data_IF_123286774588
#
_entry.id   IF_123286774588
#
_cell.length_a   1.000
_cell.length_b   1.000
_cell.length_c   1.000
_cell.angle_alpha   90.00
_cell.angle_beta   90.00
_cell.angle_gamma   90.00
#
_symmetry.space_group_name_H-M   'P 1'
#
loop_
_entity.id
_entity.type
_entity.pdbx_description
1 polymer ?
2 non-polymer ?
3 non-polymer ?
4 water ?
#
# COMPACT_ATOMS: atom_id res chain seq x y z
N UNK A 13 -17.13 10.51 9.47
CA UNK A 13 -15.75 10.26 10.04
C UNK A 13 -14.62 9.87 9.05
N UNK A 14 -13.47 10.57 9.21
CA UNK A 14 -12.24 10.41 8.43
C UNK A 14 -11.49 9.13 8.77
N UNK A 15 -11.73 8.59 9.96
CA UNK A 15 -11.13 7.30 10.35
C UNK A 15 -12.02 6.10 10.10
N UNK A 16 -13.22 6.33 9.54
CA UNK A 16 -14.14 5.27 9.09
C UNK A 16 -14.33 5.37 7.56
N UNK A 17 -14.17 4.24 6.86
CA UNK A 17 -14.12 4.18 5.40
C UNK A 17 -15.46 4.02 4.68
N UNK A 18 -16.56 4.25 5.38
CA UNK A 18 -17.88 4.05 4.79
C UNK A 18 -18.31 5.14 3.79
N UNK A 19 -17.51 6.19 3.65
CA UNK A 19 -17.85 7.26 2.69
C UNK A 19 -17.46 6.95 1.27
N UNK A 20 -16.42 6.15 1.09
CA UNK A 20 -15.93 5.81 -0.25
C UNK A 20 -17.01 5.18 -1.16
N UNK A 21 -17.64 4.11 -0.70
CA UNK A 21 -18.73 3.48 -1.44
C UNK A 21 -19.95 3.49 -0.51
N UNK A 22 -20.61 4.65 -0.42
CA UNK A 22 -21.82 4.79 0.41
C UNK A 22 -22.91 3.74 0.07
N UNK A 23 -23.00 3.39 -1.21
CA UNK A 23 -23.91 2.33 -1.66
C UNK A 23 -23.78 1.07 -0.84
N UNK A 24 -22.56 0.69 -0.46
CA UNK A 24 -22.34 -0.52 0.35
C UNK A 24 -22.86 -0.44 1.77
N UNK A 25 -23.24 0.74 2.24
CA UNK A 25 -23.93 0.80 3.52
C UNK A 25 -25.23 -0.02 3.47
N UNK A 26 -25.79 -0.12 2.28
CA UNK A 26 -27.09 -0.72 2.03
C UNK A 26 -27.04 -2.15 1.54
N UNK A 27 -25.96 -2.57 0.90
CA UNK A 27 -25.93 -3.90 0.32
C UNK A 27 -24.53 -4.47 0.17
N UNK A 28 -24.44 -5.78 0.29
CA UNK A 28 -23.16 -6.45 0.31
C UNK A 28 -22.52 -6.55 -1.08
N UNK A 29 -23.34 -6.55 -2.12
CA UNK A 29 -22.89 -6.32 -3.48
C UNK A 29 -23.69 -5.15 -4.02
N UNK A 30 -22.98 -4.06 -4.30
CA UNK A 30 -23.60 -2.78 -4.57
C UNK A 30 -23.10 -2.30 -5.91
N UNK A 31 -24.02 -2.01 -6.84
CA UNK A 31 -23.64 -1.51 -8.17
C UNK A 31 -23.41 0.03 -8.15
N UNK A 32 -22.27 0.42 -8.71
CA UNK A 32 -21.87 1.79 -8.70
C UNK A 32 -21.06 2.13 -9.93
N UNK A 33 -21.02 3.42 -10.28
CA UNK A 33 -20.25 3.87 -11.41
C UNK A 33 -18.86 4.22 -10.94
N UNK A 34 -17.85 3.90 -11.74
CA UNK A 34 -16.47 4.29 -11.42
C UNK A 34 -16.19 5.65 -11.98
N UNK A 35 -14.93 6.07 -11.92
CA UNK A 35 -14.56 7.48 -12.23
C UNK A 35 -15.01 7.93 -13.61
N UNK A 36 -14.90 7.03 -14.58
CA UNK A 36 -15.25 7.28 -15.98
C UNK A 36 -16.62 6.75 -16.26
N UNK A 37 -17.43 6.55 -15.24
CA UNK A 37 -18.79 6.10 -15.46
C UNK A 37 -19.03 4.63 -15.59
N UNK A 38 -18.00 3.82 -15.89
CA UNK A 38 -18.20 2.32 -15.99
C UNK A 38 -18.86 1.77 -14.71
N UNK A 39 -19.86 0.93 -14.88
CA UNK A 39 -20.44 0.36 -13.67
C UNK A 39 -19.55 -0.73 -13.12
N UNK A 40 -19.71 -1.03 -11.85
CA UNK A 40 -18.89 -2.04 -11.23
C UNK A 40 -19.57 -2.56 -9.99
N UNK A 41 -19.59 -3.86 -9.79
CA UNK A 41 -20.17 -4.39 -8.57
C UNK A 41 -19.15 -4.27 -7.45
N UNK A 42 -19.48 -3.55 -6.39
CA UNK A 42 -18.60 -3.46 -5.24
C UNK A 42 -18.88 -4.53 -4.15
N UNK A 43 -17.94 -5.44 -3.96
CA UNK A 43 -18.05 -6.43 -2.89
C UNK A 43 -17.50 -5.91 -1.54
N UNK A 44 -18.36 -5.83 -0.53
CA UNK A 44 -18.02 -5.34 0.81
C UNK A 44 -17.89 -6.40 1.92
N UNK A 45 -18.31 -7.64 1.64
CA UNK A 45 -18.21 -8.71 2.60
C UNK A 45 -16.89 -9.42 2.49
N UNK A 46 -16.33 -9.71 3.65
CA UNK A 46 -15.08 -10.44 3.73
C UNK A 46 -15.06 -11.73 2.94
N UNK A 47 -15.97 -12.67 3.15
CA UNK A 47 -15.86 -13.91 2.36
C UNK A 47 -15.98 -13.57 0.86
N UNK A 48 -16.98 -12.77 0.47
CA UNK A 48 -17.14 -12.40 -0.94
C UNK A 48 -15.86 -11.80 -1.56
N UNK A 49 -15.18 -10.99 -0.78
CA UNK A 49 -13.97 -10.35 -1.23
C UNK A 49 -12.87 -11.35 -1.40
N UNK A 50 -12.65 -12.16 -0.37
CA UNK A 50 -11.77 -13.29 -0.52
C UNK A 50 -12.16 -14.14 -1.75
N UNK A 51 -13.45 -14.33 -1.99
CA UNK A 51 -13.83 -15.16 -3.12
C UNK A 51 -13.41 -14.52 -4.44
N UNK A 52 -13.72 -13.24 -4.61
CA UNK A 52 -13.41 -12.55 -5.85
C UNK A 52 -11.93 -12.64 -6.12
N UNK A 53 -11.14 -12.53 -5.07
CA UNK A 53 -9.71 -12.36 -5.25
C UNK A 53 -8.88 -13.61 -5.49
N UNK A 54 -9.40 -14.82 -5.22
CA UNK A 54 -8.71 -16.03 -5.71
C UNK A 54 -9.46 -16.85 -6.74
N UNK A 55 -10.60 -16.34 -7.21
CA UNK A 55 -11.27 -16.92 -8.35
C UNK A 55 -10.51 -16.67 -9.66
N UNK A 56 -10.25 -17.73 -10.41
CA UNK A 56 -9.60 -17.54 -11.72
C UNK A 56 -10.44 -16.72 -12.74
N UNK A 57 -11.75 -16.59 -12.55
CA UNK A 57 -12.56 -15.82 -13.50
C UNK A 57 -12.53 -14.28 -13.34
N UNK A 58 -11.80 -13.79 -12.35
CA UNK A 58 -11.63 -12.35 -12.20
C UNK A 58 -10.19 -11.99 -12.46
N UNK A 59 -9.95 -11.04 -13.35
CA UNK A 59 -8.63 -10.85 -13.92
C UNK A 59 -8.09 -9.45 -13.59
N UNK A 60 -6.78 -9.37 -13.37
CA UNK A 60 -6.07 -8.10 -13.25
C UNK A 60 -5.52 -7.59 -14.59
N UNK A 61 -5.78 -8.32 -15.68
CA UNK A 61 -5.25 -7.94 -17.00
C UNK A 61 -5.82 -6.64 -17.61
N UNK A 62 -5.08 -5.54 -17.52
CA UNK A 62 -5.61 -4.24 -18.00
C UNK A 62 -5.78 -4.07 -19.51
N UNK A 63 -5.18 -4.95 -20.30
CA UNK A 63 -5.31 -4.85 -21.75
C UNK A 63 -6.65 -5.37 -22.24
N UNK A 64 -7.46 -5.98 -21.37
CA UNK A 64 -8.76 -6.51 -21.77
C UNK A 64 -9.82 -5.46 -22.06
N UNK A 65 -10.62 -5.63 -23.12
CA UNK A 65 -11.64 -4.62 -23.35
C UNK A 65 -12.36 -4.32 -22.06
N UNK A 66 -12.69 -3.05 -21.83
CA UNK A 66 -13.49 -2.61 -20.68
C UNK A 66 -12.74 -2.50 -19.34
N UNK A 67 -11.49 -2.98 -19.22
CA UNK A 67 -10.80 -2.80 -17.94
C UNK A 67 -10.72 -1.32 -17.48
N UNK A 68 -11.09 -1.06 -16.23
CA UNK A 68 -11.21 0.30 -15.74
C UNK A 68 -10.41 0.48 -14.45
N UNK A 69 -9.26 1.13 -14.53
CA UNK A 69 -8.48 1.40 -13.32
C UNK A 69 -9.32 2.27 -12.37
N UNK A 70 -9.01 2.25 -11.09
CA UNK A 70 -9.84 2.97 -10.12
C UNK A 70 -9.59 4.47 -10.15
N UNK A 71 -8.48 4.91 -10.76
CA UNK A 71 -8.28 6.35 -11.07
C UNK A 71 -7.85 6.59 -12.52
N UNK A 72 -8.13 7.77 -13.06
CA UNK A 72 -7.68 8.05 -14.40
C UNK A 72 -6.18 7.96 -14.52
N UNK A 73 -5.46 8.53 -13.57
CA UNK A 73 -4.01 8.46 -13.60
C UNK A 73 -3.48 7.07 -13.92
N UNK A 74 -3.96 6.04 -13.22
CA UNK A 74 -3.58 4.63 -13.53
C UNK A 74 -4.09 4.15 -14.88
N UNK A 75 -5.29 4.57 -15.26
CA UNK A 75 -5.84 4.22 -16.57
C UNK A 75 -4.82 4.46 -17.66
N UNK A 76 -4.19 5.61 -17.63
CA UNK A 76 -3.14 5.92 -18.57
C UNK A 76 -2.18 4.75 -18.79
N UNK A 77 -2.06 3.79 -17.87
CA UNK A 77 -1.06 2.71 -18.11
C UNK A 77 -1.60 1.40 -18.63
N UNK A 78 -2.92 1.28 -18.74
CA UNK A 78 -3.58 -0.03 -18.92
C UNK A 78 -3.04 -0.86 -20.07
N UNK A 79 -2.66 -0.21 -21.15
CA UNK A 79 -2.19 -0.87 -22.36
C UNK A 79 -0.79 -1.45 -22.21
N UNK A 80 -0.05 -1.00 -21.21
CA UNK A 80 1.28 -1.54 -20.96
C UNK A 80 1.60 -1.35 -19.51
N UNK A 81 0.96 -2.14 -18.66
CA UNK A 81 1.02 -1.90 -17.24
C UNK A 81 2.21 -2.59 -16.63
N UNK A 82 2.51 -2.35 -15.37
CA UNK A 82 3.42 -3.15 -14.63
C UNK A 82 2.74 -4.47 -14.29
N UNK A 83 3.45 -5.39 -13.64
CA UNK A 83 2.87 -6.71 -13.46
C UNK A 83 1.63 -6.80 -12.59
N UNK A 84 1.37 -5.79 -11.77
CA UNK A 84 0.13 -5.81 -10.94
C UNK A 84 -1.12 -5.91 -11.83
N UNK A 85 -0.96 -5.54 -13.10
CA UNK A 85 -2.02 -5.63 -14.10
C UNK A 85 -1.74 -6.66 -15.17
N UNK A 86 -1.37 -7.82 -14.68
CA UNK A 86 -1.20 -8.97 -15.54
C UNK A 86 -1.80 -10.20 -14.96
N UNK A 87 -2.07 -11.12 -15.87
CA UNK A 87 -2.42 -12.51 -15.53
C UNK A 87 -1.29 -13.42 -15.92
N UNK A 88 -1.43 -14.71 -15.60
CA UNK A 88 -0.47 -15.72 -16.08
C UNK A 88 -0.63 -15.95 -17.56
N UNK A 89 0.44 -16.36 -18.25
CA UNK A 89 1.78 -16.66 -17.76
C UNK A 89 2.65 -15.52 -17.35
N UNK A 90 2.32 -14.27 -17.72
CA UNK A 90 3.21 -13.18 -17.41
C UNK A 90 3.32 -12.87 -15.93
N UNK A 91 2.20 -12.86 -15.23
CA UNK A 91 2.23 -12.55 -13.81
C UNK A 91 3.25 -13.39 -13.04
N UNK A 92 3.15 -14.69 -13.22
CA UNK A 92 4.04 -15.65 -12.59
C UNK A 92 5.51 -15.36 -12.96
N UNK A 93 5.72 -15.01 -14.22
CA UNK A 93 7.06 -14.75 -14.71
C UNK A 93 7.65 -13.47 -14.05
N UNK A 94 6.94 -12.36 -14.18
CA UNK A 94 7.40 -11.11 -13.64
C UNK A 94 7.53 -11.10 -12.11
N UNK A 95 6.51 -11.60 -11.43
CA UNK A 95 6.51 -11.55 -9.97
C UNK A 95 7.64 -12.42 -9.53
N UNK A 96 7.83 -13.49 -10.30
CA UNK A 96 8.90 -14.43 -10.08
C UNK A 96 10.27 -13.82 -10.04
N UNK A 97 10.45 -12.73 -10.79
CA UNK A 97 11.79 -12.13 -10.86
C UNK A 97 12.24 -11.55 -9.54
N UNK A 98 11.31 -11.21 -8.66
CA UNK A 98 11.68 -10.56 -7.40
C UNK A 98 11.03 -11.16 -6.16
N UNK A 99 10.10 -12.09 -6.32
CA UNK A 99 9.38 -12.71 -5.18
C UNK A 99 10.32 -13.23 -4.14
N UNK A 100 11.44 -13.72 -4.60
CA UNK A 100 12.36 -14.36 -3.70
C UNK A 100 13.00 -13.33 -2.73
N UNK A 101 13.08 -12.07 -3.15
CA UNK A 101 13.67 -11.07 -2.29
C UNK A 101 12.85 -10.82 -1.01
N UNK A 102 11.54 -11.06 -1.10
CA UNK A 102 10.62 -10.64 -0.06
C UNK A 102 10.13 -11.82 0.77
N UNK A 103 10.73 -12.99 0.57
CA UNK A 103 10.44 -14.08 1.44
C UNK A 103 10.75 -13.66 2.88
N UNK A 104 9.79 -13.84 3.79
CA UNK A 104 9.95 -13.49 5.19
C UNK A 104 11.29 -13.89 5.77
N UNK A 105 11.81 -15.00 5.34
CA UNK A 105 13.12 -15.40 5.82
C UNK A 105 14.20 -14.37 5.42
N UNK A 106 14.18 -13.86 4.19
CA UNK A 106 15.19 -12.88 3.74
C UNK A 106 14.95 -11.44 4.29
N UNK A 107 13.70 -11.03 4.34
CA UNK A 107 13.36 -9.71 4.86
C UNK A 107 13.70 -9.59 6.34
N UNK A 108 13.62 -10.69 7.07
CA UNK A 108 14.02 -10.69 8.46
C UNK A 108 15.45 -10.24 8.59
N UNK A 109 16.29 -10.64 7.65
CA UNK A 109 17.68 -10.18 7.70
C UNK A 109 17.78 -8.65 7.61
N UNK A 110 16.74 -7.94 7.15
CA UNK A 110 16.78 -6.47 7.20
C UNK A 110 16.41 -5.85 8.55
N UNK A 111 15.82 -6.62 9.46
CA UNK A 111 15.25 -6.05 10.68
C UNK A 111 16.19 -5.10 11.43
N UNK A 112 17.45 -5.52 11.69
CA UNK A 112 18.35 -4.62 12.46
C UNK A 112 18.71 -3.36 11.71
N UNK A 113 18.82 -3.42 10.40
CA UNK A 113 19.04 -2.24 9.56
C UNK A 113 17.89 -1.29 9.71
N UNK A 114 16.69 -1.87 9.63
CA UNK A 114 15.44 -1.12 9.74
C UNK A 114 15.41 -0.42 11.10
N UNK A 115 15.77 -1.18 12.14
CA UNK A 115 15.74 -0.73 13.52
C UNK A 115 16.76 0.40 13.75
N UNK A 116 17.88 0.33 13.03
CA UNK A 116 18.89 1.35 13.04
C UNK A 116 18.27 2.59 12.36
N UNK A 117 17.65 2.44 11.19
CA UNK A 117 17.08 3.57 10.44
C UNK A 117 16.10 4.36 11.31
N UNK A 118 15.30 3.60 12.04
CA UNK A 118 14.33 4.17 12.97
C UNK A 118 15.09 4.92 14.08
N UNK A 119 15.91 4.25 14.87
CA UNK A 119 16.72 4.96 15.90
C UNK A 119 17.37 6.22 15.31
N UNK A 120 17.75 6.16 14.03
CA UNK A 120 18.37 7.25 13.36
C UNK A 120 17.45 8.43 13.38
N UNK A 121 16.21 8.21 12.97
CA UNK A 121 15.26 9.32 12.85
C UNK A 121 14.86 9.82 14.22
N UNK A 122 14.56 8.91 15.14
CA UNK A 122 14.18 9.31 16.49
C UNK A 122 15.28 10.10 17.17
N UNK A 123 16.54 9.82 16.87
CA UNK A 123 17.67 10.58 17.40
C UNK A 123 17.63 12.03 16.96
N UNK A 124 17.35 12.23 15.67
CA UNK A 124 17.06 13.54 15.14
C UNK A 124 15.95 14.14 15.94
N UNK A 125 14.73 13.69 15.71
CA UNK A 125 13.57 14.20 16.44
C UNK A 125 13.69 14.49 17.94
N UNK A 126 14.49 13.71 18.65
CA UNK A 126 14.57 13.82 20.10
C UNK A 126 15.02 15.22 20.54
N UNK A 127 15.74 15.91 19.68
CA UNK A 127 16.27 17.26 19.98
C UNK A 127 15.40 18.40 19.40
N UNK A 128 14.42 18.05 18.61
CA UNK A 128 13.64 19.01 17.90
C UNK A 128 12.51 19.42 18.81
N UNK A 129 12.16 20.71 18.78
CA UNK A 129 11.00 21.20 19.51
C UNK A 129 9.75 20.85 18.74
N UNK A 130 8.74 20.27 19.41
CA UNK A 130 7.46 20.14 18.75
C UNK A 130 6.81 21.49 18.51
N UNK A 131 5.77 21.52 17.68
CA UNK A 131 5.19 20.41 16.98
C UNK A 131 5.98 20.08 15.72
N UNK A 132 5.68 18.96 15.10
CA UNK A 132 6.39 18.50 13.92
C UNK A 132 5.40 17.78 13.02
N UNK A 133 5.67 17.79 11.72
CA UNK A 133 4.85 17.07 10.79
C UNK A 133 5.44 15.69 10.78
N UNK A 134 4.78 14.77 11.48
CA UNK A 134 5.33 13.43 11.66
C UNK A 134 5.36 12.61 10.39
N UNK A 135 4.61 13.04 9.37
CA UNK A 135 4.74 12.42 8.10
C UNK A 135 6.15 12.68 7.58
N UNK A 136 6.45 13.92 7.30
CA UNK A 136 7.74 14.36 6.78
C UNK A 136 8.89 14.05 7.74
N UNK A 137 8.63 14.17 9.02
CA UNK A 137 9.69 14.05 10.01
C UNK A 137 9.91 12.62 10.51
N UNK A 138 8.89 11.74 10.47
CA UNK A 138 9.10 10.37 10.92
C UNK A 138 8.78 9.30 9.88
N UNK A 139 7.55 9.27 9.41
CA UNK A 139 7.15 8.14 8.60
C UNK A 139 7.93 8.06 7.28
N UNK A 140 7.93 9.12 6.53
CA UNK A 140 8.51 9.06 5.20
C UNK A 140 10.01 8.74 5.25
N UNK A 141 10.77 9.40 6.14
CA UNK A 141 12.19 9.09 6.13
C UNK A 141 12.45 7.65 6.42
N UNK A 142 11.83 7.12 7.47
CA UNK A 142 11.92 5.68 7.80
C UNK A 142 11.61 4.84 6.55
N UNK A 143 10.37 4.97 6.09
CA UNK A 143 9.87 4.17 5.00
C UNK A 143 10.76 4.28 3.76
N UNK A 144 11.00 5.49 3.31
CA UNK A 144 11.74 5.70 2.08
C UNK A 144 13.18 5.23 2.20
N UNK A 145 13.85 5.59 3.28
CA UNK A 145 15.24 5.15 3.42
C UNK A 145 15.32 3.64 3.34
N UNK A 146 14.33 2.98 3.93
CA UNK A 146 14.33 1.52 4.03
C UNK A 146 14.24 0.91 2.64
N UNK A 147 13.20 1.24 1.89
CA UNK A 147 13.08 0.68 0.56
C UNK A 147 14.14 1.20 -0.40
N UNK A 148 14.62 2.42 -0.21
CA UNK A 148 15.64 2.93 -1.11
C UNK A 148 16.96 2.24 -0.85
N UNK A 149 17.24 1.93 0.41
CA UNK A 149 18.37 1.07 0.73
C UNK A 149 18.21 -0.28 0.02
N UNK A 150 17.11 -0.97 0.28
CA UNK A 150 16.84 -2.21 -0.41
C UNK A 150 17.06 -2.12 -1.92
N UNK A 151 16.52 -1.09 -2.57
CA UNK A 151 16.53 -0.97 -4.04
C UNK A 151 17.87 -0.50 -4.53
N UNK A 152 18.47 0.44 -3.83
CA UNK A 152 19.78 0.97 -4.20
C UNK A 152 19.68 2.33 -4.84
N UNK A 153 18.53 2.97 -4.69
CA UNK A 153 18.33 4.30 -5.23
C UNK A 153 19.34 5.23 -4.58
N UNK A 154 20.00 6.09 -5.39
CA UNK A 154 20.84 7.20 -4.94
C UNK A 154 20.11 8.11 -4.01
N UNK A 155 20.80 8.61 -3.00
CA UNK A 155 20.22 9.59 -2.06
C UNK A 155 19.74 10.86 -2.77
N UNK A 156 20.63 11.44 -3.56
CA UNK A 156 20.34 12.58 -4.47
C UNK A 156 18.91 12.54 -5.04
N UNK A 157 18.49 11.36 -5.50
CA UNK A 157 17.29 11.21 -6.34
C UNK A 157 15.96 11.01 -5.62
N UNK A 158 15.96 11.02 -4.30
CA UNK A 158 14.78 10.59 -3.57
C UNK A 158 13.70 11.64 -3.45
N UNK A 159 14.10 12.89 -3.34
CA UNK A 159 13.14 13.96 -3.38
C UNK A 159 12.29 13.87 -4.65
N UNK A 160 12.93 13.61 -5.79
CA UNK A 160 12.21 13.53 -7.05
C UNK A 160 11.24 12.34 -7.05
N UNK A 161 11.81 11.16 -6.79
CA UNK A 161 11.02 9.93 -6.71
C UNK A 161 9.85 10.14 -5.78
N UNK A 162 10.07 10.88 -4.70
CA UNK A 162 8.98 11.13 -3.77
C UNK A 162 7.87 11.92 -4.42
N UNK A 163 8.25 12.97 -5.16
CA UNK A 163 7.30 13.86 -5.80
C UNK A 163 6.51 13.07 -6.81
N UNK A 164 7.22 12.33 -7.66
CA UNK A 164 6.55 11.55 -8.70
C UNK A 164 5.58 10.44 -8.13
N UNK A 165 5.93 9.83 -6.99
CA UNK A 165 5.04 8.84 -6.41
C UNK A 165 3.70 9.49 -6.05
N UNK A 166 3.74 10.68 -5.45
CA UNK A 166 2.48 11.39 -5.17
C UNK A 166 1.66 11.58 -6.46
N UNK A 167 2.34 11.56 -7.59
CA UNK A 167 1.69 11.76 -8.87
C UNK A 167 0.87 10.64 -9.33
N UNK A 168 1.48 9.46 -9.17
CA UNK A 168 0.92 8.17 -9.53
C UNK A 168 -0.27 7.81 -8.69
N UNK A 169 -0.28 8.35 -7.48
CA UNK A 169 -1.23 7.92 -6.46
C UNK A 169 -2.36 8.89 -6.35
N UNK A 170 -2.26 9.97 -7.08
CA UNK A 170 -3.31 10.98 -7.12
C UNK A 170 -4.57 10.33 -7.63
N UNK A 171 -5.70 10.66 -7.04
CA UNK A 171 -6.97 10.18 -7.54
C UNK A 171 -7.75 11.28 -8.23
N UNK A 172 -7.10 12.42 -8.38
CA UNK A 172 -7.72 13.62 -8.95
C UNK A 172 -7.04 13.97 -10.26
N UNK A 173 -5.73 13.73 -10.35
CA UNK A 173 -5.01 13.74 -11.61
C UNK A 173 -5.88 13.27 -12.75
N UNK A 174 -5.52 13.63 -13.97
CA UNK A 174 -6.24 13.23 -15.16
C UNK A 174 -5.43 12.14 -15.80
N UNK A 175 -6.02 11.51 -16.80
CA UNK A 175 -5.34 10.49 -17.54
C UNK A 175 -4.14 11.02 -18.31
N UNK A 176 -4.23 12.23 -18.85
CA UNK A 176 -3.07 12.82 -19.52
C UNK A 176 -2.00 13.36 -18.53
N UNK A 177 -2.40 13.85 -17.35
CA UNK A 177 -1.44 14.19 -16.32
C UNK A 177 -0.67 12.98 -15.82
N UNK A 178 -1.41 11.90 -15.57
CA UNK A 178 -0.83 10.63 -15.17
C UNK A 178 0.12 10.03 -16.18
N UNK A 179 -0.20 10.18 -17.47
CA UNK A 179 0.71 9.67 -18.47
C UNK A 179 2.06 10.35 -18.30
N UNK A 180 2.06 11.66 -18.05
CA UNK A 180 3.33 12.39 -17.97
C UNK A 180 4.08 11.94 -16.74
N UNK A 181 3.38 11.78 -15.63
CA UNK A 181 4.02 11.36 -14.41
C UNK A 181 4.85 10.13 -14.66
N UNK A 182 4.14 9.06 -15.02
CA UNK A 182 4.67 7.74 -15.39
C UNK A 182 5.77 7.80 -16.43
N UNK A 183 5.56 8.64 -17.47
CA UNK A 183 6.60 8.96 -18.47
C UNK A 183 7.87 9.39 -17.77
N UNK A 184 7.75 10.35 -16.86
CA UNK A 184 8.91 10.94 -16.22
C UNK A 184 9.53 9.92 -15.30
N UNK A 185 8.71 9.40 -14.41
CA UNK A 185 9.12 8.28 -13.59
C UNK A 185 9.81 7.17 -14.41
N UNK A 186 9.17 6.72 -15.48
CA UNK A 186 9.77 5.69 -16.32
C UNK A 186 11.13 5.97 -16.93
N UNK A 187 11.32 7.22 -17.38
CA UNK A 187 12.58 7.67 -17.97
C UNK A 187 13.68 7.67 -16.89
N UNK A 188 13.36 8.08 -15.67
CA UNK A 188 14.33 7.97 -14.59
C UNK A 188 14.77 6.54 -14.40
N UNK A 189 13.79 5.66 -14.24
CA UNK A 189 14.08 4.31 -13.88
C UNK A 189 14.80 3.64 -15.05
N UNK A 190 14.41 3.99 -16.28
CA UNK A 190 15.07 3.43 -17.47
C UNK A 190 16.55 3.74 -17.46
N UNK A 191 16.88 4.91 -16.94
CA UNK A 191 18.25 5.33 -16.81
C UNK A 191 19.06 4.41 -15.95
N UNK A 192 18.48 3.90 -14.87
CA UNK A 192 19.20 2.94 -14.01
C UNK A 192 19.29 1.57 -14.64
N UNK A 193 18.23 1.16 -15.31
CA UNK A 193 18.24 -0.10 -16.03
C UNK A 193 19.40 -0.14 -17.01
N UNK A 194 19.56 0.93 -17.79
CA UNK A 194 20.58 1.01 -18.82
C UNK A 194 21.96 1.24 -18.26
N UNK A 195 22.08 1.83 -17.08
CA UNK A 195 23.40 1.98 -16.44
C UNK A 195 23.37 1.61 -14.94
N UNK A 196 23.43 0.31 -14.63
CA UNK A 196 23.38 -0.18 -13.24
C UNK A 196 24.67 0.08 -12.45
N UNK A 197 25.69 0.64 -13.12
CA UNK A 197 27.06 0.64 -12.60
C UNK A 197 27.23 1.56 -11.43
N UNK A 198 26.41 2.59 -11.38
CA UNK A 198 26.51 3.53 -10.26
C UNK A 198 25.81 3.00 -9.00
N UNK A 199 25.05 1.89 -9.11
CA UNK A 199 24.31 1.34 -7.96
C UNK A 199 25.06 0.30 -7.15
N UNK A 200 24.86 0.31 -5.84
CA UNK A 200 25.43 -0.65 -4.92
C UNK A 200 25.31 -2.10 -5.39
N UNK A 201 26.25 -2.95 -4.99
CA UNK A 201 26.22 -4.36 -5.37
C UNK A 201 25.07 -5.06 -4.65
N UNK A 202 24.89 -4.78 -3.35
CA UNK A 202 23.82 -5.42 -2.58
C UNK A 202 22.47 -4.70 -2.80
N UNK A 203 22.19 -4.32 -4.05
CA UNK A 203 20.95 -3.62 -4.37
C UNK A 203 20.03 -4.47 -5.16
N UNK A 204 18.74 -4.34 -4.87
CA UNK A 204 17.75 -5.13 -5.54
C UNK A 204 17.67 -4.72 -6.98
N UNK A 205 17.80 -3.45 -7.28
CA UNK A 205 17.74 -3.05 -8.69
C UNK A 205 18.83 -3.74 -9.48
N UNK A 206 20.02 -3.75 -8.94
CA UNK A 206 21.17 -4.27 -9.65
C UNK A 206 20.98 -5.76 -9.91
N UNK A 207 20.56 -6.49 -8.89
CA UNK A 207 20.33 -7.92 -9.08
C UNK A 207 19.33 -8.13 -10.21
N UNK A 208 18.35 -7.23 -10.30
CA UNK A 208 17.27 -7.43 -11.27
C UNK A 208 17.75 -7.11 -12.65
N UNK A 209 18.54 -6.05 -12.74
CA UNK A 209 19.06 -5.63 -14.02
C UNK A 209 20.12 -6.61 -14.57
N UNK A 210 21.19 -6.83 -13.80
CA UNK A 210 22.28 -7.74 -14.23
C UNK A 210 21.84 -9.17 -14.30
N UNK A 211 20.82 -9.53 -13.53
CA UNK A 211 20.31 -10.91 -13.55
C UNK A 211 19.22 -11.06 -14.60
N UNK A 212 17.96 -11.23 -14.17
CA UNK A 212 16.89 -11.61 -15.06
C UNK A 212 16.63 -10.71 -16.25
N UNK A 213 17.03 -9.46 -16.15
CA UNK A 213 16.85 -8.55 -17.27
C UNK A 213 17.86 -8.89 -18.33
N UNK A 214 19.12 -9.01 -17.92
CA UNK A 214 20.19 -9.39 -18.82
C UNK A 214 19.98 -10.81 -19.33
N UNK A 215 19.43 -11.70 -18.49
CA UNK A 215 19.06 -13.03 -18.93
C UNK A 215 17.81 -13.05 -19.79
N UNK A 216 17.23 -11.87 -19.99
CA UNK A 216 16.08 -11.68 -20.90
C UNK A 216 14.82 -12.41 -20.42
N UNK A 217 14.69 -12.62 -19.11
CA UNK A 217 13.45 -13.15 -18.55
C UNK A 217 12.35 -12.11 -18.66
N UNK A 218 12.75 -10.85 -18.87
CA UNK A 218 11.81 -9.78 -19.12
C UNK A 218 12.44 -8.66 -19.86
N UNK A 219 11.56 -7.89 -20.50
CA UNK A 219 11.96 -6.81 -21.36
C UNK A 219 12.42 -5.58 -20.57
N UNK A 220 12.95 -4.63 -21.31
CA UNK A 220 13.30 -3.39 -20.74
C UNK A 220 12.15 -2.70 -20.02
N UNK A 221 11.01 -2.65 -20.68
CA UNK A 221 9.88 -1.93 -20.12
C UNK A 221 9.20 -2.73 -18.98
N UNK A 222 9.27 -4.07 -19.04
CA UNK A 222 8.80 -4.89 -17.93
C UNK A 222 9.64 -4.65 -16.70
N UNK A 223 10.94 -4.54 -16.93
CA UNK A 223 11.85 -4.21 -15.83
C UNK A 223 11.52 -2.89 -15.13
N UNK A 224 11.33 -1.84 -15.92
CA UNK A 224 10.88 -0.59 -15.35
C UNK A 224 9.59 -0.79 -14.54
N UNK A 225 8.69 -1.64 -15.05
CA UNK A 225 7.42 -1.96 -14.38
C UNK A 225 7.69 -2.44 -12.98
N UNK A 226 8.56 -3.44 -12.89
CA UNK A 226 8.90 -4.03 -11.61
C UNK A 226 9.38 -2.95 -10.65
N UNK A 227 10.38 -2.21 -11.07
CA UNK A 227 10.99 -1.30 -10.13
C UNK A 227 10.00 -0.24 -9.69
N UNK A 228 9.30 0.32 -10.67
CA UNK A 228 8.34 1.38 -10.40
C UNK A 228 7.38 0.97 -9.30
N UNK A 229 6.95 -0.29 -9.33
CA UNK A 229 5.99 -0.80 -8.35
C UNK A 229 6.56 -1.00 -6.99
N UNK A 230 7.83 -1.32 -6.90
CA UNK A 230 8.44 -1.41 -5.59
C UNK A 230 8.65 0.01 -5.02
N UNK A 231 8.99 0.96 -5.87
CA UNK A 231 9.10 2.35 -5.40
C UNK A 231 7.77 2.89 -4.86
N UNK A 232 6.68 2.57 -5.54
CA UNK A 232 5.38 3.07 -5.11
C UNK A 232 4.82 2.39 -3.83
N UNK A 233 4.64 1.05 -3.86
CA UNK A 233 4.23 0.23 -2.66
C UNK A 233 5.20 0.23 -1.46
N UNK A 234 6.48 0.38 -1.80
CA UNK A 234 7.56 0.41 -0.83
C UNK A 234 7.53 1.49 0.23
N UNK A 235 6.91 2.64 -0.05
CA UNK A 235 6.92 3.65 0.98
C UNK A 235 5.63 4.49 1.14
N UNK A 236 5.03 4.93 0.04
CA UNK A 236 3.73 5.55 0.18
C UNK A 236 2.75 4.66 1.02
N UNK A 237 2.43 3.42 0.61
CA UNK A 237 1.50 2.63 1.50
C UNK A 237 2.00 2.41 2.91
N UNK A 238 3.32 2.31 3.05
CA UNK A 238 3.90 2.02 4.34
C UNK A 238 3.92 3.31 5.22
N UNK A 239 4.31 4.41 4.61
CA UNK A 239 4.44 5.67 5.32
C UNK A 239 3.09 6.26 5.82
N UNK A 240 2.06 6.19 4.97
CA UNK A 240 0.67 6.40 5.43
C UNK A 240 0.30 5.46 6.56
N UNK A 241 0.53 4.15 6.41
CA UNK A 241 0.02 3.28 7.46
C UNK A 241 0.68 3.75 8.76
N UNK A 242 1.96 4.08 8.73
CA UNK A 242 2.58 4.50 9.97
C UNK A 242 1.79 5.67 10.54
N UNK A 243 1.71 6.72 9.71
CA UNK A 243 1.00 7.95 10.00
C UNK A 243 -0.31 7.77 10.70
N UNK A 244 -1.22 7.04 10.07
CA UNK A 244 -2.54 6.79 10.65
C UNK A 244 -2.43 6.05 11.96
N UNK A 245 -1.41 5.21 12.11
CA UNK A 245 -1.26 4.48 13.37
C UNK A 245 -1.00 5.46 14.49
N UNK A 246 -0.15 6.44 14.18
CA UNK A 246 0.08 7.53 15.13
C UNK A 246 -1.20 8.27 15.44
N UNK A 247 -2.01 8.58 14.43
CA UNK A 247 -3.27 9.27 14.70
C UNK A 247 -4.09 8.51 15.71
N UNK A 248 -4.20 7.19 15.54
CA UNK A 248 -4.92 6.35 16.49
C UNK A 248 -4.27 6.43 17.86
N UNK A 249 -2.94 6.39 17.89
CA UNK A 249 -2.20 6.53 19.15
C UNK A 249 -2.54 7.86 19.86
N UNK A 250 -2.40 8.95 19.11
CA UNK A 250 -2.73 10.28 19.57
C UNK A 250 -4.09 10.30 20.25
N UNK A 251 -5.06 9.66 19.63
CA UNK A 251 -6.44 9.62 20.13
C UNK A 251 -6.70 8.67 21.32
N UNK A 252 -5.94 7.57 21.42
CA UNK A 252 -6.23 6.50 22.37
C UNK A 252 -4.95 5.85 22.93
N UNK A 253 -4.08 6.65 23.51
CA UNK A 253 -2.75 6.11 23.81
C UNK A 253 -2.67 4.94 24.84
N UNK A 254 -3.70 4.78 25.66
CA UNK A 254 -3.71 3.75 26.69
C UNK A 254 -4.19 2.38 26.14
N UNK A 255 -4.72 2.37 24.91
CA UNK A 255 -4.81 1.15 24.10
C UNK A 255 -3.46 0.65 23.68
N UNK A 256 -2.50 1.54 23.62
CA UNK A 256 -1.16 1.17 23.24
C UNK A 256 -0.34 0.79 24.46
N UNK A 257 -0.97 0.66 25.63
CA UNK A 257 -0.30 0.14 26.82
C UNK A 257 0.61 -1.04 26.46
N UNK A 258 0.02 -1.94 25.70
CA UNK A 258 0.64 -3.14 25.19
C UNK A 258 2.09 -2.93 24.79
N UNK A 259 2.37 -1.93 23.96
CA UNK A 259 3.75 -1.75 23.53
C UNK A 259 4.72 -1.93 24.68
N UNK A 260 4.41 -1.30 25.81
CA UNK A 260 5.21 -1.41 27.03
C UNK A 260 5.07 -2.75 27.77
N UNK A 261 3.82 -3.16 28.04
CA UNK A 261 3.58 -4.39 28.86
C UNK A 261 3.59 -5.74 28.14
N UNK A 262 3.61 -5.75 26.82
CA UNK A 262 3.37 -6.98 26.06
C UNK A 262 4.04 -6.97 24.67
N UNK A 263 5.37 -6.73 24.62
CA UNK A 263 6.10 -6.68 23.35
C UNK A 263 5.83 -7.85 22.39
N UNK A 264 5.62 -9.01 22.95
CA UNK A 264 5.38 -10.19 22.12
C UNK A 264 4.01 -10.08 21.42
N UNK A 265 3.24 -9.04 21.74
CA UNK A 265 1.93 -8.80 21.08
C UNK A 265 1.93 -7.70 20.02
N UNK A 266 3.08 -7.04 19.86
CA UNK A 266 3.30 -6.05 18.80
C UNK A 266 2.93 -6.64 17.43
N UNK A 267 3.40 -7.85 17.14
CA UNK A 267 2.99 -8.38 15.84
C UNK A 267 1.48 -8.37 15.57
N UNK A 268 0.67 -8.77 16.56
CA UNK A 268 -0.80 -8.67 16.46
C UNK A 268 -1.18 -7.23 16.27
N UNK A 269 -0.59 -6.38 17.09
CA UNK A 269 -1.05 -5.03 17.13
C UNK A 269 -0.92 -4.39 15.74
N UNK A 270 0.14 -4.77 15.04
CA UNK A 270 0.41 -4.25 13.70
C UNK A 270 -0.69 -4.73 12.76
N UNK A 271 -1.01 -6.00 12.83
CA UNK A 271 -2.08 -6.56 12.03
C UNK A 271 -3.34 -5.77 12.22
N UNK A 272 -3.56 -5.33 13.46
CA UNK A 272 -4.85 -4.78 13.81
C UNK A 272 -4.89 -3.41 13.20
N UNK A 273 -3.75 -2.73 13.15
CA UNK A 273 -3.63 -1.45 12.43
C UNK A 273 -3.80 -1.66 10.92
N UNK A 274 -3.20 -2.70 10.38
CA UNK A 274 -3.42 -3.06 8.94
C UNK A 274 -4.91 -3.23 8.59
N UNK A 275 -5.63 -3.94 9.45
CA UNK A 275 -7.08 -4.03 9.34
C UNK A 275 -7.80 -2.70 9.41
N UNK A 276 -7.49 -1.96 10.48
CA UNK A 276 -8.33 -0.85 10.89
C UNK A 276 -8.12 0.19 9.84
N UNK A 277 -6.84 0.42 9.53
CA UNK A 277 -6.38 1.42 8.60
C UNK A 277 -6.06 0.64 7.33
N UNK A 278 -7.09 0.25 6.61
CA UNK A 278 -6.87 -0.34 5.33
C UNK A 278 -6.60 0.69 4.28
N UNK A 279 -5.38 1.17 4.19
CA UNK A 279 -5.04 2.24 3.24
C UNK A 279 -5.40 2.08 1.79
N UNK A 280 -5.61 0.89 1.29
CA UNK A 280 -6.01 0.69 -0.08
C UNK A 280 -7.48 0.99 -0.16
N UNK A 281 -7.78 2.27 -0.09
CA UNK A 281 -9.11 2.71 0.28
C UNK A 281 -10.13 2.51 -0.81
N UNK A 282 -9.70 2.41 -2.04
CA UNK A 282 -10.67 2.29 -3.10
C UNK A 282 -10.95 0.86 -3.39
N UNK A 283 -10.29 -0.04 -2.67
CA UNK A 283 -10.41 -1.45 -2.92
C UNK A 283 -9.64 -1.82 -4.18
N UNK A 284 -9.82 -3.05 -4.62
CA UNK A 284 -9.11 -3.55 -5.73
C UNK A 284 -10.07 -3.95 -6.85
N UNK A 285 -9.87 -3.40 -8.03
CA UNK A 285 -10.63 -3.83 -9.21
C UNK A 285 -10.18 -5.08 -9.97
N UNK A 286 -11.18 -5.77 -10.52
CA UNK A 286 -10.98 -7.02 -11.29
C UNK A 286 -12.00 -7.06 -12.41
N UNK A 287 -11.65 -7.71 -13.52
CA UNK A 287 -12.63 -7.83 -14.58
C UNK A 287 -12.96 -9.29 -14.70
N UNK A 288 -14.26 -9.58 -14.83
CA UNK A 288 -14.78 -10.91 -15.07
C UNK A 288 -14.35 -11.35 -16.43
N UNK A 289 -13.99 -12.62 -16.52
CA UNK A 289 -13.62 -13.25 -17.78
C UNK A 289 -14.69 -14.18 -18.31
N UNK A 290 -15.70 -14.46 -17.49
CA UNK A 290 -16.90 -15.22 -17.89
C UNK A 290 -17.93 -14.97 -16.81
N UNK A 291 -19.15 -15.49 -16.95
CA UNK A 291 -20.16 -15.19 -15.96
C UNK A 291 -19.82 -15.93 -14.69
N UNK A 292 -20.08 -15.30 -13.55
CA UNK A 292 -19.72 -15.87 -12.25
C UNK A 292 -20.68 -15.38 -11.19
N UNK A 293 -21.16 -16.29 -10.34
CA UNK A 293 -22.02 -15.91 -9.24
C UNK A 293 -21.18 -15.86 -7.97
N UNK A 294 -21.21 -14.69 -7.32
CA UNK A 294 -20.60 -14.49 -6.03
C UNK A 294 -21.61 -13.72 -5.18
N UNK A 295 -21.67 -14.03 -3.90
CA UNK A 295 -22.40 -13.22 -2.95
C UNK A 295 -23.81 -13.01 -3.43
N UNK A 296 -24.35 -14.09 -3.96
CA UNK A 296 -25.69 -14.12 -4.54
C UNK A 296 -25.90 -13.18 -5.72
N UNK A 297 -24.86 -12.87 -6.48
CA UNK A 297 -24.96 -11.99 -7.64
C UNK A 297 -24.20 -12.56 -8.81
N UNK A 298 -24.87 -12.60 -9.97
CA UNK A 298 -24.23 -12.99 -11.21
C UNK A 298 -23.47 -11.79 -11.78
N UNK A 299 -22.21 -11.99 -12.09
CA UNK A 299 -21.41 -10.97 -12.70
C UNK A 299 -21.20 -11.43 -14.12
N UNK A 300 -21.75 -10.68 -15.05
CA UNK A 300 -21.68 -11.02 -16.47
C UNK A 300 -20.21 -10.90 -16.89
N UNK A 301 -19.79 -11.73 -17.83
CA UNK A 301 -18.43 -11.59 -18.39
C UNK A 301 -18.17 -10.14 -18.80
N UNK A 302 -16.95 -9.67 -18.58
CA UNK A 302 -16.58 -8.31 -19.01
C UNK A 302 -16.96 -7.20 -18.02
N UNK A 303 -17.79 -7.51 -17.04
CA UNK A 303 -18.08 -6.64 -15.91
C UNK A 303 -16.84 -6.43 -15.05
N UNK A 304 -16.63 -5.17 -14.67
CA UNK A 304 -15.72 -4.78 -13.62
C UNK A 304 -16.30 -5.07 -12.25
N UNK A 305 -15.44 -5.38 -11.29
CA UNK A 305 -15.86 -5.45 -9.91
C UNK A 305 -14.81 -4.78 -9.06
N UNK A 306 -15.16 -4.54 -7.81
CA UNK A 306 -14.27 -3.93 -6.85
C UNK A 306 -14.32 -4.74 -5.57
N UNK A 307 -13.16 -5.15 -5.12
CA UNK A 307 -13.07 -5.82 -3.86
C UNK A 307 -12.77 -4.82 -2.74
N UNK A 308 -13.81 -4.43 -2.00
CA UNK A 308 -13.65 -3.32 -1.08
C UNK A 308 -13.01 -3.76 0.22
N UNK A 309 -11.67 -3.70 0.25
CA UNK A 309 -10.84 -4.22 1.36
C UNK A 309 -11.21 -3.62 2.69
N UNK A 310 -11.26 -2.29 2.78
CA UNK A 310 -11.42 -1.64 4.05
C UNK A 310 -12.72 -2.01 4.74
N UNK A 311 -13.74 -2.39 3.95
CA UNK A 311 -15.06 -2.83 4.44
C UNK A 311 -15.06 -4.31 4.73
N UNK A 312 -14.45 -5.08 3.85
CA UNK A 312 -14.18 -6.43 4.21
C UNK A 312 -13.38 -6.45 5.51
N UNK A 313 -12.49 -5.48 5.73
CA UNK A 313 -11.74 -5.49 7.00
C UNK A 313 -12.54 -5.04 8.19
N UNK A 314 -13.76 -4.58 7.93
CA UNK A 314 -14.67 -4.20 8.99
C UNK A 314 -15.95 -5.00 9.06
N UNK A 315 -15.92 -6.21 8.51
CA UNK A 315 -17.11 -6.99 8.40
C UNK A 315 -17.35 -7.62 9.75
N UNK A 316 -18.29 -7.06 10.52
CA UNK A 316 -18.56 -7.56 11.90
C UNK A 316 -18.55 -9.09 12.01
N UNK A 317 -19.18 -9.77 11.08
CA UNK A 317 -19.31 -11.23 11.16
C UNK A 317 -17.97 -11.97 11.37
N UNK A 318 -16.87 -11.43 10.85
CA UNK A 318 -15.50 -11.95 11.02
C UNK A 318 -14.68 -11.16 12.09
N UNK A 319 -15.08 -9.93 12.35
CA UNK A 319 -14.28 -9.01 13.16
C UNK A 319 -15.26 -8.29 14.09
N UNK A 320 -15.52 -8.87 15.28
CA UNK A 320 -16.48 -8.26 16.20
C UNK A 320 -16.03 -6.87 16.60
N UNK A 321 -16.99 -5.94 16.76
CA UNK A 321 -16.72 -4.51 16.96
C UNK A 321 -15.65 -4.01 16.03
N UNK A 322 -15.87 -4.19 14.73
CA UNK A 322 -14.93 -3.83 13.68
C UNK A 322 -14.48 -2.37 13.69
N UNK A 323 -15.37 -1.47 14.15
CA UNK A 323 -15.05 -0.05 14.08
C UNK A 323 -14.27 0.33 15.33
N UNK A 324 -13.95 -0.66 16.17
CA UNK A 324 -13.13 -0.44 17.36
C UNK A 324 -11.76 -0.97 17.09
N UNK A 325 -10.76 -0.14 17.30
CA UNK A 325 -9.40 -0.59 17.27
C UNK A 325 -9.18 -1.48 18.50
N UNK A 326 -8.88 -2.76 18.31
CA UNK A 326 -8.85 -3.67 19.44
C UNK A 326 -7.73 -4.71 19.34
N UNK A 327 -6.67 -4.43 20.10
CA UNK A 327 -5.51 -5.31 20.16
C UNK A 327 -5.73 -6.63 20.93
N UNK A 328 -6.89 -6.79 21.59
CA UNK A 328 -7.21 -8.06 22.26
C UNK A 328 -7.94 -9.07 21.37
N UNK A 329 -7.89 -8.91 20.06
CA UNK A 329 -8.43 -9.97 19.20
C UNK A 329 -7.37 -11.03 19.15
N UNK A 330 -7.79 -12.29 19.08
CA UNK A 330 -6.85 -13.34 18.75
C UNK A 330 -6.48 -13.14 17.30
N UNK A 331 -5.36 -13.70 16.84
CA UNK A 331 -4.91 -13.41 15.48
C UNK A 331 -6.10 -13.46 14.55
N UNK A 332 -6.38 -12.33 13.85
CA UNK A 332 -7.37 -12.32 12.73
C UNK A 332 -6.88 -11.71 11.37
N UNK A 333 -7.24 -12.37 10.25
CA UNK A 333 -6.59 -12.18 8.96
C UNK A 333 -7.32 -11.24 8.09
N UNK A 334 -6.79 -10.01 8.06
CA UNK A 334 -7.28 -8.92 7.22
C UNK A 334 -6.82 -9.15 5.82
N UNK A 335 -7.53 -8.54 4.87
CA UNK A 335 -7.13 -8.53 3.48
C UNK A 335 -6.53 -7.16 3.11
N UNK A 336 -5.99 -6.47 4.11
CA UNK A 336 -5.11 -5.36 3.89
C UNK A 336 -4.13 -5.45 2.77
N UNK A 337 -3.46 -6.58 2.64
CA UNK A 337 -2.55 -6.76 1.54
C UNK A 337 -3.24 -7.40 0.33
N UNK A 338 -4.57 -7.46 0.35
CA UNK A 338 -5.27 -8.15 -0.71
C UNK A 338 -5.23 -9.64 -0.45
N UNK A 339 -5.34 -10.39 -1.52
CA UNK A 339 -5.54 -11.83 -1.41
C UNK A 339 -5.50 -12.40 -2.81
N UNK A 340 -5.13 -13.67 -2.89
CA UNK A 340 -5.04 -14.31 -4.18
C UNK A 340 -3.62 -14.25 -4.69
N UNK A 341 -3.47 -14.44 -5.99
CA UNK A 341 -2.13 -14.40 -6.52
C UNK A 341 -1.49 -13.06 -6.45
N UNK A 342 -2.28 -11.97 -6.50
CA UNK A 342 -1.68 -10.62 -6.50
C UNK A 342 -1.44 -10.03 -5.13
N UNK A 343 -1.63 -10.82 -4.09
CA UNK A 343 -1.36 -10.36 -2.75
C UNK A 343 -0.01 -9.67 -2.54
N UNK A 344 -0.01 -8.54 -1.86
CA UNK A 344 1.23 -7.76 -1.68
C UNK A 344 2.45 -8.67 -1.51
N UNK A 345 3.32 -8.67 -2.52
CA UNK A 345 4.64 -9.28 -2.42
C UNK A 345 5.56 -8.63 -1.36
N UNK A 346 5.45 -7.29 -1.17
CA UNK A 346 6.15 -6.52 -0.12
C UNK A 346 5.56 -6.62 1.28
N UNK A 347 4.46 -7.34 1.48
CA UNK A 347 3.83 -7.46 2.85
C UNK A 347 4.81 -7.81 3.96
N UNK A 348 5.77 -8.70 3.70
CA UNK A 348 6.74 -9.05 4.73
C UNK A 348 7.60 -7.86 5.15
N UNK A 349 7.97 -7.03 4.19
CA UNK A 349 8.84 -5.89 4.52
C UNK A 349 8.13 -4.86 5.38
N UNK A 350 6.86 -4.62 5.01
CA UNK A 350 6.06 -3.60 5.65
C UNK A 350 5.69 -4.01 7.05
N UNK A 351 5.48 -5.32 7.25
CA UNK A 351 5.21 -5.82 8.59
C UNK A 351 6.36 -5.46 9.49
N UNK A 352 7.56 -5.87 9.08
CA UNK A 352 8.80 -5.52 9.80
C UNK A 352 8.93 -4.02 10.12
N UNK A 353 8.76 -3.16 9.10
CA UNK A 353 8.92 -1.69 9.29
C UNK A 353 7.94 -1.26 10.35
N UNK A 354 6.69 -1.70 10.25
CA UNK A 354 5.66 -1.26 11.19
C UNK A 354 5.94 -1.75 12.61
N UNK A 355 6.43 -3.00 12.67
CA UNK A 355 6.77 -3.63 13.93
C UNK A 355 7.87 -2.92 14.61
N UNK A 356 8.86 -2.46 13.83
CA UNK A 356 9.97 -1.68 14.38
C UNK A 356 9.64 -0.21 14.63
N UNK A 357 8.98 0.43 13.65
CA UNK A 357 8.74 1.89 13.64
C UNK A 357 7.77 2.34 14.72
N UNK A 358 6.62 1.70 14.83
CA UNK A 358 5.54 2.20 15.67
C UNK A 358 5.92 2.10 17.17
N UNK A 359 6.29 0.90 17.66
CA UNK A 359 6.81 0.82 19.04
C UNK A 359 7.91 1.84 19.37
N UNK A 360 8.87 1.96 18.49
CA UNK A 360 9.98 2.84 18.69
C UNK A 360 9.45 4.23 19.03
N UNK A 361 8.64 4.80 18.13
CA UNK A 361 8.22 6.15 18.29
C UNK A 361 7.32 6.39 19.51
N UNK A 362 6.49 5.43 19.86
CA UNK A 362 5.68 5.55 21.03
C UNK A 362 6.59 5.60 22.27
N UNK A 363 7.64 4.80 22.29
CA UNK A 363 8.44 4.65 23.48
C UNK A 363 9.27 5.88 23.71
N UNK A 364 9.72 6.50 22.62
CA UNK A 364 10.57 7.67 22.67
C UNK A 364 9.80 9.03 22.81
N UNK A 365 8.49 8.99 22.58
CA UNK A 365 7.67 10.17 22.50
C UNK A 365 6.24 9.78 22.88
N UNK A 366 6.06 9.33 24.13
CA UNK A 366 4.75 8.85 24.45
C UNK A 366 3.72 9.92 24.73
N UNK A 367 4.12 11.20 24.81
CA UNK A 367 3.17 12.30 24.98
C UNK A 367 2.71 12.84 23.62
N UNK A 368 3.03 12.09 22.57
CA UNK A 368 2.53 12.38 21.24
C UNK A 368 1.03 12.56 21.25
N UNK A 369 0.60 13.81 21.14
CA UNK A 369 -0.79 14.16 20.88
C UNK A 369 -0.84 14.96 19.59
N UNK A 370 -2.04 15.12 19.06
CA UNK A 370 -2.25 15.83 17.83
C UNK A 370 -2.02 17.32 18.05
N UNK A 371 -1.28 17.95 17.15
CA UNK A 371 -1.01 19.39 17.26
C UNK A 371 -2.10 20.15 16.56
N UNK A 372 -3.15 19.49 16.13
CA UNK A 372 -4.38 20.18 15.79
C UNK A 372 -5.53 19.21 15.63
N UNK A 373 -6.70 19.77 15.45
CA UNK A 373 -7.93 19.06 15.49
C UNK A 373 -7.98 18.00 14.41
N UNK A 374 -8.50 16.85 14.79
CA UNK A 374 -8.77 15.79 13.85
C UNK A 374 -9.49 16.30 12.61
N UNK A 375 -10.50 17.11 12.84
CA UNK A 375 -11.30 17.61 11.74
C UNK A 375 -10.57 18.65 10.90
N UNK A 376 -9.33 18.96 11.29
CA UNK A 376 -8.52 19.95 10.55
C UNK A 376 -7.46 19.32 9.74
N UNK A 377 -7.08 18.07 10.06
CA UNK A 377 -5.97 17.44 9.38
C UNK A 377 -6.34 17.26 7.95
N UNK A 378 -5.39 17.38 7.05
CA UNK A 378 -5.66 17.12 5.64
C UNK A 378 -5.60 15.61 5.19
N UNK A 379 -6.63 14.84 5.49
CA UNK A 379 -6.68 13.43 5.08
C UNK A 379 -6.68 13.24 3.58
N UNK A 380 -6.16 12.14 3.09
CA UNK A 380 -5.94 11.92 1.67
C UNK A 380 -7.19 11.46 0.93
N UNK A 381 -8.23 12.30 0.93
CA UNK A 381 -9.47 11.93 0.24
C UNK A 381 -9.31 12.05 -1.29
N UNK A 382 -8.15 12.49 -1.74
CA UNK A 382 -7.93 12.74 -3.15
C UNK A 382 -6.85 11.85 -3.71
N UNK A 383 -6.44 10.85 -2.93
CA UNK A 383 -5.40 9.90 -3.28
C UNK A 383 -6.03 8.54 -3.42
N UNK A 384 -5.38 7.65 -4.16
CA UNK A 384 -5.89 6.30 -4.32
C UNK A 384 -5.65 5.53 -3.08
N UNK A 385 -4.68 5.92 -2.26
CA UNK A 385 -4.47 5.25 -0.99
C UNK A 385 -4.54 6.32 0.04
N UNK A 386 -5.00 5.94 1.21
CA UNK A 386 -5.39 6.89 2.23
C UNK A 386 -4.22 7.23 3.13
N UNK A 387 -4.49 7.84 4.26
CA UNK A 387 -3.45 8.56 4.99
C UNK A 387 -3.75 10.04 5.14
N UNK A 388 -2.69 10.79 5.41
CA UNK A 388 -2.75 12.30 5.58
C UNK A 388 -1.60 13.09 4.91
N UNK A 389 -1.93 14.19 4.28
CA UNK A 389 -0.84 15.05 3.66
C UNK A 389 0.18 15.73 4.61
N UNK A 390 -0.20 15.80 5.88
CA UNK A 390 0.66 16.30 6.90
C UNK A 390 0.11 15.85 8.22
N UNK A 391 0.97 15.58 9.18
CA UNK A 391 0.47 15.20 10.50
C UNK A 391 1.25 15.94 11.60
N UNK A 392 0.82 17.17 11.88
CA UNK A 392 1.27 17.95 13.03
C UNK A 392 0.96 17.28 14.34
N UNK A 393 2.02 16.88 15.02
CA UNK A 393 1.92 16.32 16.32
C UNK A 393 2.82 17.11 17.20
N UNK A 394 2.37 17.29 18.42
CA UNK A 394 3.15 17.81 19.49
C UNK A 394 3.33 16.67 20.50
N UNK A 395 3.94 17.02 21.61
CA UNK A 395 4.34 16.08 22.64
C UNK A 395 5.11 16.85 23.74
#
# INVERSE_FOLDING_TARGET
MESPATQVDPANSPLEPYHIYPEAKSCPVAKVGLWNGTPAHVFSGYEDVRTVLQDRRFSSDSRRPNFTELTPTLQSQAAAPPFVRTDNPDHRRLRGTIAREFLPKHIELLRPAIREIVQGVLDGLAETAPPQDMLEAFAVPVASATVFRLLGIPAEDRALLTRCVKGVVSAVGSEDEGAEVFRTLGEYIGGLVQDPSELPEDSLIRRLVTGPYQEKQLTFHETIGVILMLIVGGYDTTASTISLSLVSYALQPEKFSVVHEHPERIPLLVEELLRYHTVSQLGLGRIATEDVEVGGVTVRAGQMVVAALPLANRDESVFPNPDELDFDRPSVPHVGFGYGPHQCVGQALARVELQEAIPAVIRRLPGMRLACALEDLPFRHDMATYGIHELPMTW
#
